data_IF_099889201794
#
_entry.id   IF_099889201794
#
_cell.length_a   1.000
_cell.length_b   1.000
_cell.length_c   1.000
_cell.angle_alpha   90.00
_cell.angle_beta   90.00
_cell.angle_gamma   90.00
#
_symmetry.space_group_name_H-M   'P 1'
#
loop_
_entity.id
_entity.type
_entity.pdbx_description
1 polymer ?
#
# COMPACT_ATOMS: atom_id res chain seq x y z
N UNK A 1 -4.18 -14.61 7.45
CA UNK A 1 -3.80 -13.34 8.85
C UNK A 1 -4.21 -14.20 9.88
N UNK A 2 -2.73 -13.73 10.85
CA UNK A 2 -2.50 -14.71 12.23
C UNK A 2 -3.69 -14.83 13.34
N UNK A 3 -4.75 -14.01 13.20
CA UNK A 3 -5.81 -14.07 14.10
C UNK A 3 -6.93 -12.53 13.31
N UNK A 4 -8.56 -12.93 13.85
CA UNK A 4 -9.61 -12.19 13.85
C UNK A 4 -8.81 -10.87 14.05
N UNK A 5 -8.25 -10.32 14.90
CA UNK A 5 -7.57 -8.71 14.96
C UNK A 5 -6.80 -7.96 14.59
N UNK A 6 -6.06 -8.86 13.69
CA UNK A 6 -5.22 -8.78 12.14
C UNK A 6 -6.42 -8.52 11.14
N UNK A 7 -7.13 -8.71 11.03
CA UNK A 7 -8.56 -8.81 10.26
C UNK A 7 -9.00 -7.61 10.21
N UNK A 8 -9.83 -7.46 11.27
CA UNK A 8 -10.25 -6.33 11.90
C UNK A 8 -9.74 -5.04 11.73
N UNK A 9 -8.14 -5.06 11.57
CA UNK A 9 -6.86 -3.99 11.99
C UNK A 9 -6.99 -3.42 9.87
N UNK A 10 -7.25 -4.84 9.60
CA UNK A 10 -6.55 -5.05 8.03
C UNK A 10 -8.02 -4.22 7.19
N UNK A 11 -9.47 -4.10 7.96
CA UNK A 11 -10.43 -3.61 7.18
C UNK A 11 -10.73 -2.25 7.64
N UNK A 12 -10.50 -1.90 8.86
CA UNK A 12 -10.46 -0.34 9.54
C UNK A 12 -8.87 0.04 8.65
N UNK A 13 -8.05 -0.25 8.60
CA UNK A 13 -7.06 0.87 6.72
C UNK A 13 -7.68 0.38 5.87
N UNK A 14 -8.11 -0.40 5.55
CA UNK A 14 -8.72 -0.30 4.32
C UNK A 14 -9.49 0.76 4.20
N UNK A 15 -10.21 0.48 5.08
CA UNK A 15 -12.04 1.81 5.15
C UNK A 15 -11.61 3.28 5.14
N UNK A 16 -10.49 3.32 5.82
CA UNK A 16 -9.59 4.84 6.21
C UNK A 16 -9.14 5.21 4.77
N UNK A 17 -8.76 4.08 4.02
CA UNK A 17 -8.00 4.40 2.33
C UNK A 17 -8.78 4.57 1.70
N UNK A 18 -9.63 4.16 1.48
CA UNK A 18 -11.14 4.39 0.96
C UNK A 18 -11.87 5.86 1.03
N UNK A 19 -12.14 6.12 1.99
CA UNK A 19 -12.26 7.00 2.30
C UNK A 19 -11.27 8.13 1.98
N UNK A 20 -9.99 8.33 1.90
CA UNK A 20 -8.99 9.17 1.60
C UNK A 20 -8.83 9.68 3.05
N UNK A 21 -8.34 9.32 4.09
CA UNK A 21 -8.58 9.68 5.46
C UNK A 21 -7.45 9.09 6.45
N UNK A 22 -6.84 7.95 5.49
CA UNK A 22 -5.73 7.31 6.04
C UNK A 22 -4.74 7.93 5.86
N UNK A 23 -3.87 8.43 6.72
CA UNK A 23 -2.42 8.71 7.32
C UNK A 23 -1.48 7.76 6.28
N UNK A 24 0.21 8.24 5.77
CA UNK A 24 0.75 7.64 5.43
C UNK A 24 1.38 6.32 6.01
N UNK A 25 1.42 6.08 7.17
CA UNK A 25 1.82 5.76 8.12
C UNK A 25 0.49 4.42 8.32
N UNK A 26 -0.74 4.92 8.44
CA UNK A 26 -1.53 3.61 8.16
C UNK A 26 -1.63 3.16 6.74
N UNK A 27 -1.72 3.42 5.46
CA UNK A 27 -1.48 2.69 4.17
C UNK A 27 0.11 2.47 4.39
N UNK A 28 1.05 2.70 4.73
CA UNK A 28 1.94 1.61 5.01
C UNK A 28 2.08 0.42 5.86
N UNK A 29 1.56 0.69 6.65
CA UNK A 29 0.64 -0.68 7.72
C UNK A 29 0.04 -1.69 7.13
N UNK A 30 -1.09 -1.16 6.63
CA UNK A 30 -1.65 -1.89 6.03
C UNK A 30 -1.13 -2.56 4.07
N UNK A 31 0.02 -2.09 4.07
CA UNK A 31 0.60 -2.56 2.49
C UNK A 31 1.52 -3.74 3.44
N UNK A 32 2.30 -3.29 4.53
CA UNK A 32 3.29 -4.32 5.24
C UNK A 32 1.99 -5.56 5.60
N UNK A 33 0.95 -5.46 6.31
CA UNK A 33 0.15 -6.74 6.57
C UNK A 33 -0.24 -7.15 5.51
N UNK A 34 -0.34 -6.79 4.35
CA UNK A 34 -0.55 -7.73 2.87
C UNK A 34 0.83 -8.44 2.31
N UNK A 35 1.53 -7.93 2.90
CA UNK A 35 3.24 -8.34 2.91
C UNK A 35 3.21 -9.14 3.20
N UNK A 36 2.93 -9.37 4.82
CA UNK A 36 3.22 -10.44 5.80
C UNK A 36 2.05 -11.80 5.11
N UNK A 37 1.18 -11.17 4.88
CA UNK A 37 0.45 -12.12 4.38
C UNK A 37 0.74 -12.55 2.66
N UNK A 38 1.26 -12.61 2.32
CA UNK A 38 2.20 -12.73 1.05
C UNK A 38 0.83 -12.40 -0.22
N UNK A 39 0.21 -11.29 0.28
CA UNK A 39 -0.72 -10.96 -0.88
C UNK A 39 0.39 -10.23 -1.25
N UNK A 40 1.41 -8.89 -1.20
CA UNK A 40 2.67 -8.38 -1.86
C UNK A 40 3.71 -9.13 -1.74
N UNK A 41 4.63 -8.87 -2.37
CA UNK A 41 6.77 -9.10 -1.97
C UNK A 41 6.87 -7.93 -1.42
N UNK A 42 8.04 -8.33 -0.66
CA UNK A 42 8.97 -7.49 0.09
C UNK A 42 9.61 -6.04 -0.89
N UNK A 43 9.98 -6.68 -2.04
CA UNK A 43 10.17 -5.37 -3.10
C UNK A 43 8.63 -4.44 -3.23
N UNK A 44 7.82 -4.79 -3.71
CA UNK A 44 6.74 -3.97 -3.35
C UNK A 44 6.39 -3.04 -2.37
N UNK A 45 6.53 -3.61 -0.82
CA UNK A 45 6.61 -3.00 0.10
C UNK A 45 7.53 -2.23 0.46
N UNK A 46 9.10 -2.38 -0.25
CA UNK A 46 10.85 -1.46 0.08
C UNK A 46 10.05 -0.29 -0.55
N UNK A 47 9.25 -0.28 -2.15
CA UNK A 47 9.00 0.75 -3.16
C UNK A 47 8.17 1.43 -2.27
N UNK A 48 6.96 0.45 -1.67
CA UNK A 48 5.78 1.60 -1.42
C UNK A 48 6.50 2.43 -0.07
N UNK A 49 6.87 1.97 0.61
CA UNK A 49 8.04 2.63 1.97
C UNK A 49 9.02 3.66 1.66
N UNK A 50 9.51 3.46 0.29
CA UNK A 50 10.60 4.63 -0.05
C UNK A 50 9.80 5.89 -0.96
N UNK A 51 8.50 5.48 -0.29
CA UNK A 51 8.02 6.85 -1.14
C UNK A 51 8.25 8.07 -1.57
N UNK A 52 9.18 9.05 -0.32
CA UNK A 52 9.98 10.05 -0.01
C UNK A 52 11.03 10.31 -1.54
N UNK A 53 11.61 8.85 -2.05
CA UNK A 53 12.33 9.12 -3.63
C UNK A 53 11.50 8.61 -4.21
N UNK A 54 10.21 8.77 -4.77
CA UNK A 54 9.34 8.79 -5.89
C UNK A 54 8.66 10.06 -6.54
N UNK A 55 9.25 10.36 -6.96
CA UNK A 55 8.97 12.27 -7.56
C UNK A 55 7.40 12.00 -7.54
N UNK A 56 6.88 12.78 -6.71
CA UNK A 56 5.71 13.54 -5.45
C UNK A 56 4.07 12.91 -6.89
N UNK A 57 4.07 13.06 -8.10
CA UNK A 57 3.03 13.46 -8.53
C UNK A 57 2.84 12.36 -8.95
N UNK A 58 3.37 10.72 -9.41
CA UNK A 58 2.64 9.77 -9.95
C UNK A 58 2.14 8.58 -8.40
N UNK A 59 2.46 8.77 -7.72
CA UNK A 59 2.21 8.43 -6.35
C UNK A 59 1.25 8.75 -5.84
N UNK A 60 1.38 10.20 -5.83
CA UNK A 60 0.03 10.76 -5.07
C UNK A 60 -1.09 10.34 -5.72
N UNK A 61 -1.10 10.97 -6.94
CA UNK A 61 -2.26 10.15 -8.17
C UNK A 61 -2.70 8.68 -7.79
N UNK A 62 -1.50 8.10 -7.68
CA UNK A 62 -2.29 6.34 -7.75
C UNK A 62 -2.72 6.43 -6.41
N UNK A 63 -2.07 6.91 -4.80
CA UNK A 63 -3.03 6.71 -3.63
C UNK A 63 -4.53 7.49 -3.97
N UNK A 64 -4.61 8.42 -4.42
CA UNK A 64 -5.69 9.33 -4.49
C UNK A 64 -6.86 8.91 -5.26
N UNK A 65 -6.17 7.11 -5.89
CA UNK A 65 -7.75 6.96 -6.85
C UNK A 65 -8.25 5.50 -6.16
N UNK A 66 -7.43 5.11 -4.83
CA UNK A 66 -7.86 4.44 -4.07
C UNK A 66 -7.39 2.63 -4.21
N UNK A 67 -6.43 3.11 -5.36
CA UNK A 67 -5.72 1.75 -5.81
C UNK A 67 -4.14 1.53 -5.47
N UNK A 68 -4.38 1.03 -3.91
CA UNK A 68 -2.66 0.83 -3.33
C UNK A 68 -2.15 -0.92 -4.17
N UNK A 69 -3.25 -1.37 -4.11
CA UNK A 69 -3.04 -2.48 -5.34
C UNK A 69 -2.68 -2.20 -7.01
N UNK A 70 -2.76 -1.20 -7.27
CA UNK A 70 -2.44 -1.05 -8.51
C UNK A 70 -1.25 -0.33 -8.07
N UNK A 71 -0.65 0.46 -7.32
CA UNK A 71 0.58 1.26 -7.46
C UNK A 71 1.74 0.13 -7.42
N UNK A 72 1.49 -1.12 -6.47
CA UNK A 72 2.06 -1.85 -6.36
C UNK A 72 2.10 -2.91 -7.71
N UNK A 73 1.08 -2.41 -8.82
CA UNK A 73 1.12 -3.37 -9.97
C UNK A 73 2.02 -2.06 -11.03
N UNK A 74 1.30 -1.14 -10.72
CA UNK A 74 2.31 -0.15 -11.76
C UNK A 74 4.02 0.35 -11.37
N UNK A 75 4.17 0.05 -9.88
CA UNK A 75 5.67 0.30 -9.84
C UNK A 75 6.63 -0.85 -10.55
N UNK A 76 5.76 -2.26 -10.25
CA UNK A 76 6.70 -3.48 -10.74
C UNK A 76 6.85 -3.17 -12.16
N UNK A 77 5.27 -2.84 -13.05
CA UNK A 77 5.77 -2.42 -14.53
C UNK A 77 6.94 -1.50 -14.80
N UNK A 78 6.69 -0.47 -14.71
CA UNK A 78 8.07 0.80 -14.77
C UNK A 78 9.14 0.40 -14.54
N UNK A 79 9.52 -0.27 -13.03
CA UNK A 79 11.01 -0.84 -13.21
C UNK A 79 11.28 -2.14 -13.71
N UNK A 80 10.95 -2.87 -14.34
CA UNK A 80 11.15 -3.47 -15.00
C UNK A 80 11.33 -2.78 -16.72
N UNK A 81 12.23 -2.39 -17.15
CA UNK A 81 12.53 -1.80 -18.69
C UNK A 81 13.62 -3.01 -18.92
#
# INVERSE_FOLDING_TARGET
MKNENDYQKLLALRDKINNKSATFEEQKEYVRMLTNEGKLTEEQYQMFAQKDKLQNDVLNAALTIGGIILLAWLVGKFINK
#
